data_IF_702481897935
#
_entry.id   IF_702481897935
#
_cell.length_a   1.000
_cell.length_b   1.000
_cell.length_c   1.000
_cell.angle_alpha   90.00
_cell.angle_beta   90.00
_cell.angle_gamma   90.00
#
_symmetry.space_group_name_H-M   'P 1'
#
loop_
_entity.id
_entity.type
_entity.pdbx_description
1 polymer ?
#
# COMPACT_ATOMS: atom_id res chain seq x y z
N UNK A 1 -13.94 -2.88 -40.02
CA UNK A 1 -12.69 -3.48 -39.68
C UNK A 1 -11.75 -3.14 -39.44
N UNK A 2 -10.91 -1.63 -39.29
CA UNK A 2 -9.92 -0.70 -39.31
C UNK A 2 -8.39 -1.61 -39.60
N UNK A 3 -7.59 -1.26 -40.00
CA UNK A 3 -6.00 -1.82 -40.14
C UNK A 3 -5.85 -1.36 -39.09
N UNK A 4 -6.01 -0.78 -38.10
CA UNK A 4 -5.49 -0.63 -36.53
C UNK A 4 -5.76 -1.35 -36.10
N UNK A 5 -7.42 -2.01 -35.97
CA UNK A 5 -7.22 -3.02 -35.14
C UNK A 5 -6.99 -4.80 -35.10
N UNK A 6 -6.51 -4.66 -36.46
CA UNK A 6 -5.73 -5.86 -37.08
C UNK A 6 -4.14 -5.94 -36.32
N UNK A 7 -3.47 -4.67 -36.03
CA UNK A 7 -2.14 -4.53 -35.74
C UNK A 7 -1.89 -4.42 -34.16
N UNK A 8 -3.04 -3.55 -33.49
CA UNK A 8 -3.49 -3.85 -32.19
C UNK A 8 -3.87 -5.29 -31.83
N UNK A 9 -4.38 -6.59 -31.75
CA UNK A 9 -5.17 -7.43 -31.98
C UNK A 9 -3.57 -8.38 -32.00
N UNK A 10 -2.63 -7.84 -32.70
CA UNK A 10 -1.60 -8.71 -32.65
C UNK A 10 -0.25 -8.26 -32.02
N UNK A 11 -0.17 -6.83 -31.55
CA UNK A 11 1.02 -6.88 -30.78
C UNK A 11 0.36 -7.01 -29.17
N UNK A 12 -0.59 -6.37 -28.95
CA UNK A 12 -1.11 -6.85 -27.19
C UNK A 12 -0.73 -8.18 -27.02
N UNK A 13 -1.28 -9.47 -27.46
CA UNK A 13 -0.91 -10.50 -27.00
C UNK A 13 0.45 -10.73 -26.75
N UNK A 14 1.53 -10.34 -28.08
CA UNK A 14 2.62 -10.58 -27.52
C UNK A 14 3.40 -9.68 -26.74
N UNK A 15 3.17 -8.04 -26.54
CA UNK A 15 3.49 -8.07 -25.42
C UNK A 15 3.20 -8.25 -24.27
N UNK A 16 1.69 -9.31 -23.49
CA UNK A 16 1.14 -9.74 -22.52
C UNK A 16 2.26 -10.69 -22.92
N UNK A 17 2.45 -11.95 -23.30
CA UNK A 17 3.54 -12.75 -23.42
C UNK A 17 4.79 -12.53 -22.83
N UNK A 18 5.14 -11.26 -23.31
CA UNK A 18 6.52 -11.24 -23.18
C UNK A 18 6.52 -10.84 -21.77
N UNK A 19 5.63 -9.69 -21.18
CA UNK A 19 5.99 -9.30 -19.90
C UNK A 19 5.19 -10.89 -18.90
N UNK A 20 4.52 -11.67 -19.53
CA UNK A 20 4.61 -12.40 -18.71
C UNK A 20 5.80 -13.58 -18.29
N UNK A 21 6.53 -13.58 -19.41
CA UNK A 21 7.50 -14.45 -19.70
C UNK A 21 9.15 -13.68 -18.51
N UNK A 22 8.98 -12.69 -18.93
CA UNK A 22 9.87 -11.70 -18.13
C UNK A 22 9.74 -11.84 -16.33
N UNK A 23 8.42 -11.83 -15.98
CA UNK A 23 8.08 -12.37 -14.79
C UNK A 23 8.51 -13.27 -14.30
N UNK A 24 7.69 -14.86 -15.12
CA UNK A 24 8.57 -15.65 -14.32
C UNK A 24 9.70 -16.10 -14.71
N UNK A 25 10.17 -15.67 -15.62
CA UNK A 25 12.26 -15.84 -15.57
C UNK A 25 12.86 -15.36 -14.93
N UNK A 26 12.37 -13.85 -13.95
CA UNK A 26 12.83 -13.34 -13.27
C UNK A 26 12.14 -14.22 -11.63
N UNK A 27 11.14 -14.52 -11.49
CA UNK A 27 10.80 -15.94 -10.55
C UNK A 27 11.79 -16.76 -10.36
N UNK A 28 12.17 -17.55 -11.68
CA UNK A 28 12.64 -18.77 -11.79
C UNK A 28 14.59 -18.19 -11.34
N UNK A 29 14.84 -17.16 -11.94
CA UNK A 29 15.83 -16.45 -11.92
C UNK A 29 16.25 -16.56 -9.89
N UNK A 30 15.65 -15.62 -9.30
CA UNK A 30 15.86 -15.83 -8.02
C UNK A 30 15.45 -17.01 -6.91
N UNK A 31 14.69 -18.11 -7.71
CA UNK A 31 14.63 -19.88 -7.05
C UNK A 31 15.84 -20.80 -7.31
N UNK A 32 16.85 -20.00 -8.07
CA UNK A 32 18.20 -20.79 -8.37
C UNK A 32 19.16 -20.19 -7.77
N UNK A 33 18.76 -18.92 -8.01
CA UNK A 33 19.75 -18.19 -6.71
C UNK A 33 19.60 -18.37 -5.29
N UNK A 34 18.23 -18.57 -4.80
CA UNK A 34 18.04 -19.23 -3.59
C UNK A 34 18.30 -20.69 -3.24
N UNK A 35 18.20 -21.12 -4.31
CA UNK A 35 18.43 -22.73 -4.37
C UNK A 35 19.92 -23.29 -3.28
N UNK A 36 20.94 -22.63 -3.65
CA UNK A 36 22.31 -23.22 -2.90
C UNK A 36 21.98 -23.01 -1.19
N UNK A 37 21.13 -21.82 -0.97
CA UNK A 37 20.85 -21.69 1.21
C UNK A 37 20.15 -22.59 1.22
N UNK A 38 19.14 -23.43 0.90
CA UNK A 38 18.08 -24.34 1.12
C UNK A 38 19.12 -25.50 0.44
N UNK A 39 20.11 -25.85 0.15
CA UNK A 39 21.33 -26.74 0.71
C UNK A 39 21.78 -27.24 1.66
N UNK A 40 21.92 -26.17 1.87
CA UNK A 40 22.94 -25.75 3.46
C UNK A 40 22.27 -26.18 4.52
N UNK A 41 21.05 -24.95 4.64
CA UNK A 41 20.08 -24.96 5.74
C UNK A 41 18.81 -25.52 5.34
N UNK A 42 18.13 -26.01 6.49
CA UNK A 42 16.75 -26.37 6.97
C UNK A 42 15.83 -25.36 6.23
N UNK A 43 14.52 -25.55 5.79
CA UNK A 43 13.65 -24.61 6.08
C UNK A 43 13.19 -24.15 7.35
N UNK A 44 13.19 -25.02 8.37
CA UNK A 44 12.49 -24.67 9.34
C UNK A 44 13.64 -23.81 10.11
N UNK A 45 15.02 -23.85 9.94
CA UNK A 45 16.11 -22.78 10.41
C UNK A 45 16.31 -22.07 9.71
N UNK A 46 15.92 -21.41 8.52
CA UNK A 46 15.58 -20.40 7.60
C UNK A 46 14.42 -19.23 8.21
N UNK A 47 13.36 -19.99 8.68
CA UNK A 47 11.92 -19.42 8.78
C UNK A 47 11.61 -18.47 10.17
N UNK A 48 12.27 -19.87 10.98
CA UNK A 48 12.66 -20.07 12.82
C UNK A 48 13.82 -19.25 13.32
N UNK A 49 15.02 -19.58 12.45
CA UNK A 49 16.13 -19.13 12.89
C UNK A 49 15.64 -17.34 13.52
N UNK A 50 16.88 -17.04 14.46
CA UNK A 50 16.54 -15.81 14.28
C UNK A 50 18.08 -14.68 14.45
N UNK A 51 18.93 -15.44 14.19
CA UNK A 51 20.23 -15.09 13.78
C UNK A 51 20.08 -14.78 12.16
N UNK A 52 20.81 -13.80 12.06
CA UNK A 52 21.07 -13.49 10.44
C UNK A 52 22.78 -13.20 10.31
N UNK A 53 23.77 -13.77 10.01
CA UNK A 53 24.79 -13.79 10.02
C UNK A 53 25.54 -14.32 8.42
N UNK A 54 25.01 -13.37 7.58
CA UNK A 54 25.24 -14.22 6.11
C UNK A 54 27.15 -14.59 5.94
N UNK A 55 27.79 -13.85 6.51
CA UNK A 55 29.40 -13.32 6.52
C UNK A 55 30.21 -13.64 7.48
N UNK A 56 29.51 -14.95 8.35
CA UNK A 56 30.10 -15.46 9.00
C UNK A 56 31.02 -16.52 8.58
N UNK A 57 31.99 -17.34 9.17
CA UNK A 57 32.49 -18.33 9.04
C UNK A 57 31.69 -19.84 8.46
N UNK A 58 30.71 -19.70 9.34
CA UNK A 58 29.78 -20.48 9.12
C UNK A 58 28.17 -19.93 9.21
N UNK A 59 27.55 -20.00 8.01
CA UNK A 59 27.03 -18.82 7.97
C UNK A 59 25.38 -19.27 8.20
N UNK A 60 24.55 -18.26 8.88
CA UNK A 60 23.25 -18.38 9.57
C UNK A 60 22.61 -17.52 8.95
N UNK A 61 21.33 -18.21 8.45
CA UNK A 61 20.34 -17.39 7.89
C UNK A 61 19.01 -16.96 8.48
N UNK A 62 18.75 -16.86 9.33
CA UNK A 62 17.58 -16.53 10.16
C UNK A 62 16.62 -15.66 9.79
N UNK A 63 15.54 -15.95 9.71
CA UNK A 63 14.75 -14.55 8.49
C UNK A 63 13.41 -14.43 9.63
N UNK A 64 13.30 -15.37 10.85
CA UNK A 64 12.33 -15.27 11.48
C UNK A 64 12.01 -12.96 12.37
N UNK A 65 13.44 -12.63 12.68
CA UNK A 65 12.95 -11.44 13.23
C UNK A 65 13.00 -10.19 11.61
N UNK A 66 13.57 -10.74 10.77
CA UNK A 66 12.60 -9.77 9.22
C UNK A 66 11.58 -10.07 8.84
N UNK A 67 11.06 -10.95 9.24
CA UNK A 67 9.82 -11.52 8.74
C UNK A 67 9.16 -10.78 9.53
N UNK A 68 9.03 -10.48 11.12
CA UNK A 68 8.38 -10.48 11.59
C UNK A 68 8.17 -8.94 12.08
N UNK A 69 9.11 -8.28 11.63
CA UNK A 69 9.62 -6.81 11.87
C UNK A 69 9.23 -6.03 10.58
N UNK A 70 9.17 -6.69 9.28
CA UNK A 70 8.22 -6.48 8.37
C UNK A 70 7.00 -6.64 8.10
N UNK A 71 6.33 -7.21 8.85
CA UNK A 71 4.76 -7.87 9.26
C UNK A 71 4.19 -6.84 10.49
N UNK A 72 5.08 -6.78 11.38
CA UNK A 72 4.67 -5.27 12.24
C UNK A 72 5.00 -4.18 11.38
N UNK A 73 5.80 -3.35 10.88
CA UNK A 73 5.66 -2.15 10.28
C UNK A 73 4.54 -1.64 9.61
N UNK A 74 4.03 -2.84 8.87
CA UNK A 74 3.43 -2.88 7.55
C UNK A 74 1.76 -2.74 8.04
N UNK A 75 1.47 -3.68 9.15
CA UNK A 75 0.06 -3.83 10.28
C UNK A 75 -0.08 -2.51 11.11
N UNK A 76 1.21 -2.02 11.25
CA UNK A 76 1.20 -0.61 12.57
C UNK A 76 1.25 0.22 10.88
N UNK A 77 1.29 0.94 10.18
CA UNK A 77 1.47 1.35 9.35
C UNK A 77 -0.18 1.74 8.68
N UNK A 78 -0.96 0.16 8.05
CA UNK A 78 -2.31 0.43 7.97
C UNK A 78 -2.96 0.86 8.82
N UNK A 79 -2.83 0.52 10.05
CA UNK A 79 -3.94 0.76 11.24
C UNK A 79 -4.05 2.37 11.43
N UNK A 80 -2.77 2.94 11.19
CA UNK A 80 -2.24 4.37 11.13
C UNK A 80 -3.35 5.33 9.66
N UNK A 81 -2.69 4.61 8.80
CA UNK A 81 -3.06 4.91 7.35
C UNK A 81 -4.73 4.86 7.00
N UNK A 82 -5.88 4.02 7.78
CA UNK A 82 -6.55 3.54 7.18
C UNK A 82 -7.49 4.17 7.33
N UNK A 83 -7.59 4.69 9.15
CA UNK A 83 -8.75 5.65 9.63
C UNK A 83 -8.53 6.82 9.13
N UNK A 84 -7.70 7.27 8.77
CA UNK A 84 -7.02 8.65 8.34
C UNK A 84 -7.59 8.79 6.47
N UNK A 85 -7.37 7.74 5.63
CA UNK A 85 -7.57 7.45 4.99
C UNK A 85 -9.33 7.12 4.40
N UNK A 86 -9.72 6.60 5.11
CA UNK A 86 -10.89 6.48 4.52
C UNK A 86 -11.88 7.90 5.32
N UNK A 87 -11.25 8.80 6.47
CA UNK A 87 -12.21 9.66 6.66
C UNK A 87 -11.93 10.54 5.83
N UNK A 88 -10.66 10.75 5.17
CA UNK A 88 -10.48 11.64 4.29
C UNK A 88 -11.04 11.74 2.98
N UNK A 89 -11.28 9.95 2.87
CA UNK A 89 -12.49 9.64 1.51
C UNK A 89 -13.60 10.28 2.01
N UNK A 90 -13.88 10.29 2.72
CA UNK A 90 -15.38 10.35 2.87
C UNK A 90 -16.21 12.14 3.05
N UNK A 91 -14.65 12.80 3.80
CA UNK A 91 -14.66 14.48 4.11
C UNK A 91 -14.73 14.97 2.48
N UNK A 92 -14.02 14.12 1.40
CA UNK A 92 -13.75 14.52 0.26
C UNK A 92 -15.33 14.44 -0.55
N UNK A 93 -15.74 13.21 0.18
CA UNK A 93 -17.03 13.10 -0.94
C UNK A 93 -18.64 13.82 -0.10
N UNK A 94 -18.26 13.97 0.92
CA UNK A 94 -19.46 15.02 1.01
C UNK A 94 -19.51 16.48 1.30
N UNK A 95 -18.04 16.72 1.82
CA UNK A 95 -17.61 18.21 2.43
C UNK A 95 -17.45 18.96 1.32
N UNK A 96 -17.09 18.99 -0.17
CA UNK A 96 -16.43 19.45 -0.82
C UNK A 96 -17.12 19.12 -1.95
N UNK A 97 -16.77 20.80 -2.93
CA UNK A 97 -17.31 21.02 -3.94
C UNK A 97 -16.39 19.87 -5.10
N UNK A 98 -16.97 19.50 -5.81
CA UNK A 98 -16.39 18.20 -7.10
C UNK A 98 -14.94 19.27 -7.59
N UNK A 99 -15.16 20.74 -8.13
CA UNK A 99 -13.32 21.15 -8.17
C UNK A 99 -12.35 20.92 -7.00
N UNK A 100 -12.97 21.15 -5.93
CA UNK A 100 -11.75 21.38 -4.82
C UNK A 100 -11.31 19.19 -4.73
N UNK A 101 -12.62 18.78 -4.74
CA UNK A 101 -12.23 17.35 -4.81
C UNK A 101 -11.19 16.80 -5.55
N UNK A 102 -11.55 17.04 -6.90
CA UNK A 102 -10.56 16.79 -8.14
C UNK A 102 -9.15 17.72 -7.53
N UNK A 103 -9.36 18.54 -7.44
CA UNK A 103 -7.83 19.59 -7.04
C UNK A 103 -7.05 18.82 -5.89
N UNK A 104 -7.83 18.40 -4.69
CA UNK A 104 -7.45 17.41 -3.56
C UNK A 104 -6.76 16.24 -4.38
N UNK A 105 -7.27 15.25 -4.51
CA UNK A 105 -6.99 14.34 -5.37
C UNK A 105 -5.78 14.17 -6.36
N UNK A 106 -6.13 15.02 -7.17
CA UNK A 106 -4.56 15.57 -8.25
C UNK A 106 -3.79 15.57 -7.32
N UNK A 107 -3.36 16.68 -6.13
CA UNK A 107 -2.35 17.04 -5.34
C UNK A 107 -2.04 15.30 -4.36
N UNK A 108 -3.00 15.08 -4.13
CA UNK A 108 -2.63 13.49 -3.28
C UNK A 108 -2.27 12.30 -4.34
N UNK A 109 -2.21 12.67 -5.50
CA UNK A 109 -1.95 11.48 -6.53
C UNK A 109 -0.49 11.94 -6.81
N UNK A 110 -0.40 13.10 -7.05
CA UNK A 110 1.38 14.07 -7.01
C UNK A 110 1.92 13.77 -6.00
N UNK A 111 1.70 13.71 -4.73
CA UNK A 111 2.34 13.08 -3.44
C UNK A 111 2.62 11.44 -3.55
N UNK A 112 1.71 10.41 -4.27
CA UNK A 112 2.06 9.33 -4.33
C UNK A 112 3.01 8.91 -5.78
N UNK A 113 3.60 10.12 -6.41
CA UNK A 113 4.57 9.70 -7.35
C UNK A 113 6.09 10.20 -6.91
N UNK A 114 5.95 10.80 -5.83
CA UNK A 114 7.20 11.18 -5.07
C UNK A 114 8.43 9.57 -5.05
N UNK A 115 9.59 9.69 -5.41
CA UNK A 115 9.74 8.42 -4.75
C UNK A 115 10.29 7.71 -3.86
N UNK A 116 10.15 6.64 -3.63
CA UNK A 116 9.72 5.98 -1.91
C UNK A 116 11.40 6.35 -1.26
N UNK A 117 12.39 6.24 -1.91
CA UNK A 117 13.82 6.69 -1.31
C UNK A 117 13.33 7.97 -0.54
N UNK A 118 12.97 9.02 -1.12
CA UNK A 118 12.91 10.74 -1.10
C UNK A 118 12.14 10.63 0.52
N UNK A 119 11.26 9.79 0.51
CA UNK A 119 10.04 9.77 1.48
C UNK A 119 11.17 9.28 2.94
N UNK A 120 11.95 7.76 2.35
CA UNK A 120 12.39 7.34 3.65
C UNK A 120 13.30 8.29 3.93
N UNK A 121 14.62 8.77 2.71
CA UNK A 121 15.22 9.78 3.62
C UNK A 121 14.61 11.07 4.41
N UNK A 122 13.64 11.48 4.07
CA UNK A 122 13.06 12.28 4.76
C UNK A 122 12.07 11.68 6.24
N UNK A 123 12.02 10.66 6.32
CA UNK A 123 11.65 10.02 7.43
C UNK A 123 12.90 9.88 8.11
N UNK A 124 13.92 9.31 8.00
CA UNK A 124 15.50 9.61 8.77
C UNK A 124 15.40 11.04 9.24
N UNK A 125 15.59 11.71 8.31
CA UNK A 125 15.67 13.10 8.67
C UNK A 125 14.78 13.99 9.78
N UNK A 126 13.34 13.89 9.93
CA UNK A 126 12.68 14.44 10.46
C UNK A 126 11.62 13.46 11.47
N UNK A 127 11.40 12.24 10.84
CA UNK A 127 10.23 11.56 11.29
C UNK A 127 10.93 10.92 12.76
N UNK A 128 12.23 10.16 12.34
CA UNK A 128 12.82 9.43 13.61
C UNK A 128 13.28 10.57 14.69
N UNK A 129 14.10 11.65 14.18
CA UNK A 129 14.29 12.75 15.26
C UNK A 129 13.00 12.93 16.37
N UNK A 130 11.85 13.39 15.65
CA UNK A 130 10.60 13.56 16.51
C UNK A 130 10.24 12.58 17.20
N UNK A 131 10.50 11.05 17.30
CA UNK A 131 9.95 10.06 17.66
C UNK A 131 11.02 10.19 18.74
N UNK A 132 12.32 9.82 18.43
CA UNK A 132 13.06 10.14 19.57
C UNK A 132 12.96 11.26 20.59
N UNK A 133 12.33 12.55 20.17
CA UNK A 133 12.27 13.92 21.18
C UNK A 133 11.18 13.55 21.80
N UNK A 134 10.26 13.06 21.37
CA UNK A 134 8.74 12.99 21.67
C UNK A 134 8.64 11.68 23.14
N UNK A 135 9.30 10.29 22.67
CA UNK A 135 9.34 9.79 23.51
C UNK A 135 10.91 9.50 24.75
N UNK A 136 11.65 10.54 24.41
CA UNK A 136 13.09 10.45 25.15
C UNK A 136 13.66 9.45 25.26
N UNK A 137 13.48 8.54 23.87
CA UNK A 137 14.25 7.63 23.65
C UNK A 137 16.04 7.59 23.40
N UNK A 138 16.80 6.71 23.62
CA UNK A 138 18.15 6.58 22.95
C UNK A 138 18.51 6.64 21.54
N UNK A 139 17.33 6.30 20.90
CA UNK A 139 17.85 6.36 19.62
C UNK A 139 15.86 6.66 18.87
N UNK A 140 15.49 6.81 17.91
CA UNK A 140 14.24 7.45 17.27
C UNK A 140 14.16 6.00 16.52
N UNK A 141 15.11 5.58 15.98
CA UNK A 141 15.14 4.23 14.82
C UNK A 141 13.98 3.06 15.52
N UNK A 142 13.03 2.93 15.08
CA UNK A 142 12.18 1.93 15.75
C UNK A 142 10.75 1.48 14.58
N UNK A 143 9.97 0.49 14.73
CA UNK A 143 8.90 0.60 14.32
C UNK A 143 7.90 1.35 14.18
N UNK A 144 7.68 2.31 15.61
CA UNK A 144 6.89 3.27 15.10
C UNK A 144 7.32 4.22 14.16
N UNK A 145 8.61 4.88 14.10
CA UNK A 145 8.53 5.90 13.19
C UNK A 145 8.80 5.18 12.00
N UNK A 146 9.16 4.08 11.72
CA UNK A 146 9.11 3.45 10.24
C UNK A 146 7.69 3.73 10.00
N UNK A 147 6.56 2.92 10.39
CA UNK A 147 5.60 2.81 10.45
C UNK A 147 4.75 3.89 10.03
N UNK A 148 5.10 5.10 10.69
CA UNK A 148 4.36 6.37 10.55
C UNK A 148 4.89 7.18 9.14
N UNK A 149 6.03 6.17 8.74
CA UNK A 149 6.70 6.95 7.25
C UNK A 149 6.06 6.38 6.39
N UNK A 150 6.14 4.50 6.65
CA UNK A 150 5.48 3.87 5.38
C UNK A 150 3.57 4.65 5.48
N UNK A 151 3.10 4.54 6.82
CA UNK A 151 1.87 5.09 6.50
C UNK A 151 1.17 6.18 6.04
N UNK A 152 2.35 7.44 6.08
CA UNK A 152 2.53 8.49 5.09
C UNK A 152 2.55 7.87 3.40
N UNK A 153 3.57 6.66 3.45
CA UNK A 153 3.53 6.49 1.79
C UNK A 153 2.27 5.63 1.05
N UNK A 154 1.43 5.18 1.94
CA UNK A 154 0.41 4.31 1.64
C UNK A 154 -1.14 5.40 1.94
N UNK A 155 -0.96 6.19 2.46
CA UNK A 155 -1.89 7.13 2.36
C UNK A 155 -2.65 7.94 1.47
N UNK A 156 -1.87 8.52 -0.17
CA UNK A 156 -2.39 8.35 -1.13
C UNK A 156 -3.33 7.28 -1.59
N UNK A 157 -2.50 6.40 -1.81
CA UNK A 157 -3.23 4.90 -2.51
C UNK A 157 -4.97 5.02 -1.47
N UNK A 158 -4.85 4.87 -0.41
CA UNK A 158 -5.93 4.58 0.10
C UNK A 158 -7.03 5.48 -0.08
N UNK A 159 -6.45 6.83 0.33
CA UNK A 159 -7.75 7.54 0.05
C UNK A 159 -7.70 8.03 -1.56
N UNK A 160 -7.43 7.98 -2.66
CA UNK A 160 -7.51 7.94 -4.22
C UNK A 160 -8.93 6.85 -4.21
N UNK A 161 -8.40 5.19 -3.83
CA UNK A 161 -9.15 4.49 -4.30
C UNK A 161 -10.49 3.95 -3.29
N UNK A 162 -10.16 4.57 -2.19
CA UNK A 162 -11.66 4.62 -1.48
C UNK A 162 -12.52 5.42 -1.38
N UNK A 163 -12.15 6.72 -2.08
CA UNK A 163 -12.79 8.31 -2.65
C UNK A 163 -13.54 7.59 -4.13
N UNK A 164 -12.47 6.95 -5.02
CA UNK A 164 -13.05 6.27 -5.95
C UNK A 164 -15.00 5.79 -5.65
N UNK A 165 -14.36 4.43 -4.96
CA UNK A 165 -15.44 3.60 -4.14
C UNK A 165 -16.12 4.30 -4.05
N UNK A 166 -16.13 5.18 -3.13
CA UNK A 166 -17.23 5.99 -2.27
C UNK A 166 -17.86 6.74 -3.31
N UNK A 167 -17.25 7.64 -4.01
CA UNK A 167 -17.84 8.42 -5.03
C UNK A 167 -18.88 7.65 -6.10
N UNK A 168 -18.59 6.56 -6.43
CA UNK A 168 -19.45 5.39 -7.21
C UNK A 168 -20.76 4.79 -6.59
N UNK A 169 -20.82 4.86 -5.58
CA UNK A 169 -21.81 4.50 -4.75
C UNK A 169 -22.52 5.49 -4.27
N UNK A 170 -21.93 7.19 -3.92
CA UNK A 170 -22.54 7.82 -3.79
C UNK A 170 -23.90 8.51 -4.94
N UNK A 171 -22.65 8.62 -5.72
CA UNK A 171 -23.88 8.93 -7.57
C UNK A 171 -25.09 7.66 -7.71
N UNK A 172 -24.81 6.71 -7.47
CA UNK A 172 -25.89 5.42 -7.50
C UNK A 172 -27.14 5.81 -6.62
N UNK A 173 -26.93 6.59 -5.14
CA UNK A 173 -27.80 6.01 -4.39
C UNK A 173 -28.47 7.69 -4.06
N UNK A 174 -27.44 8.54 -4.49
CA UNK A 174 -28.03 10.03 -3.51
C UNK A 174 -29.37 10.65 -4.06
N UNK A 175 -29.17 10.61 -5.23
CA UNK A 175 -30.68 10.96 -6.10
C UNK A 175 -32.27 10.35 -5.26
N UNK A 176 -31.99 9.28 -5.46
CA UNK A 176 -33.16 8.77 -4.61
C UNK A 176 -32.88 8.84 -3.17
N UNK A 177 -32.13 8.95 -2.37
CA UNK A 177 -32.04 9.65 -0.96
C UNK A 177 -32.32 10.73 -0.94
N UNK A 178 -32.35 11.40 -1.46
CA UNK A 178 -32.86 13.06 -1.23
C UNK A 178 -34.28 12.93 -1.85
N UNK A 179 -34.74 12.33 -2.83
CA UNK A 179 -36.11 12.13 -2.72
C UNK A 179 -37.00 11.98 -1.84
N UNK A 180 -36.87 10.78 -0.96
CA UNK A 180 -37.22 10.07 -0.42
C UNK A 180 -36.85 11.32 1.17
N UNK A 181 -36.15 12.14 1.75
CA UNK A 181 -35.93 13.44 2.09
C UNK A 181 -34.72 13.07 3.16
N UNK A 182 -33.91 12.02 2.99
CA UNK A 182 -32.78 11.46 3.61
C UNK A 182 -31.44 12.17 3.66
N UNK A 183 -31.02 12.94 4.64
CA UNK A 183 -29.79 13.41 4.81
C UNK A 183 -28.38 12.78 4.22
N UNK A 184 -27.84 13.24 3.35
CA UNK A 184 -26.39 13.06 2.96
C UNK A 184 -25.46 12.04 3.47
N UNK A 185 -25.13 12.52 4.80
CA UNK A 185 -24.91 12.10 6.04
C UNK A 185 -25.40 10.46 6.23
N UNK A 186 -26.85 10.69 6.05
CA UNK A 186 -27.28 9.51 6.98
C UNK A 186 -26.88 8.68 5.55
N UNK A 187 -27.18 8.91 4.52
CA UNK A 187 -26.92 7.84 3.08
C UNK A 187 -25.91 7.73 3.37
N UNK A 188 -24.69 8.55 3.79
CA UNK A 188 -23.01 8.14 3.41
C UNK A 188 -23.32 7.14 4.83
N UNK A 189 -23.56 7.23 5.66
CA UNK A 189 -23.32 6.17 6.87
C UNK A 189 -24.28 4.99 6.59
N UNK A 190 -25.20 5.17 6.01
CA UNK A 190 -26.33 3.73 6.48
C UNK A 190 -26.12 3.15 4.66
N UNK A 191 -25.77 3.70 4.19
CA UNK A 191 -26.23 2.96 2.60
C UNK A 191 -24.84 2.71 1.51
N UNK A 192 -23.69 4.46 1.49
CA UNK A 192 -22.68 4.53 0.42
C UNK A 192 -21.93 3.08 1.42
N UNK A 193 -21.00 4.17 2.42
CA UNK A 193 -20.27 3.02 3.32
C UNK A 193 -19.95 1.75 3.60
N UNK A 194 -21.60 0.74 3.84
CA UNK A 194 -21.74 -0.50 3.80
C UNK A 194 -21.66 -1.14 2.56
N UNK A 195 -22.10 -0.24 1.05
CA UNK A 195 -22.41 -0.80 0.01
C UNK A 195 -20.70 -0.69 -0.82
N UNK A 196 -20.16 0.17 -0.27
CA UNK A 196 -18.66 0.50 -0.27
C UNK A 196 -17.31 -0.93 0.53
N UNK A 197 -18.17 -1.03 1.33
CA UNK A 197 -17.43 -2.28 1.79
C UNK A 197 -15.75 -3.22 1.34
N UNK A 198 -16.87 -3.67 0.15
CA UNK A 198 -16.21 -4.72 -0.13
C UNK A 198 -14.60 -4.26 -0.99
N UNK A 199 -14.81 -3.02 -1.36
CA UNK A 199 -14.14 -2.48 -2.31
C UNK A 199 -12.64 -1.61 -1.60
N UNK A 200 -12.90 -1.14 0.10
CA UNK A 200 -12.68 -0.38 1.33
C UNK A 200 -11.62 -1.72 1.08
N UNK A 201 -12.28 -2.44 1.87
CA UNK A 201 -11.30 -4.02 1.94
C UNK A 201 -10.57 -4.11 1.03
N UNK A 202 -10.73 -4.25 -0.25
CA UNK A 202 -9.58 -4.20 -1.30
C UNK A 202 -8.24 -3.51 -1.27
N UNK A 203 -8.96 -2.16 -1.45
CA UNK A 203 -7.83 -1.10 -1.07
C UNK A 203 -7.36 -0.62 0.21
N UNK A 204 -7.73 -1.84 1.53
CA UNK A 204 -6.48 -2.30 2.34
C UNK A 204 -5.84 -3.51 2.00
N UNK A 205 -5.93 -4.55 1.25
CA UNK A 205 -5.19 -5.16 0.97
C UNK A 205 -4.20 -5.04 0.33
N UNK A 206 -4.67 -4.47 -1.06
CA UNK A 206 -3.73 -3.51 -1.80
C UNK A 206 -2.79 -2.82 -1.11
N UNK A 207 -2.71 -2.02 -0.18
CA UNK A 207 -2.11 -0.65 0.29
C UNK A 207 -0.85 -1.62 1.23
N UNK A 208 -1.53 -2.67 1.91
CA UNK A 208 -0.40 -3.52 2.87
C UNK A 208 0.39 -4.59 1.84
N UNK A 209 -0.76 -4.83 0.79
CA UNK A 209 0.40 -5.48 -0.23
C UNK A 209 1.65 -4.51 -0.52
N UNK A 210 1.50 -3.03 -1.12
CA UNK A 210 2.18 -2.11 -0.88
C UNK A 210 3.17 -2.31 0.05
N UNK A 211 2.82 -1.75 1.61
CA UNK A 211 3.60 -1.92 2.65
C UNK A 211 4.43 -3.07 2.87
N UNK A 212 4.05 -4.15 2.55
CA UNK A 212 5.12 -5.20 2.55
C UNK A 212 5.87 -5.02 1.54
N UNK A 213 5.75 -4.63 0.71
CA UNK A 213 7.29 -4.97 -0.70
C UNK A 213 7.50 -3.30 -1.10
N UNK A 214 8.17 -2.73 0.45
CA UNK A 214 8.71 -1.25 0.58
C UNK A 214 9.82 -2.31 1.11
N UNK A 215 11.12 -1.94 0.51
CA UNK A 215 12.48 -2.55 0.62
C UNK A 215 12.88 -0.98 1.30
N UNK A 216 12.63 -0.10 1.36
CA UNK A 216 13.37 1.05 2.12
C UNK A 216 13.32 1.05 3.62
#
# INVERSE_FOLDING_TARGET
>A
MHLSDRFTSGIVPIMAVSVLALYIGLVLYMAIEAWPALIYMSWTDIVTGTEWKPMAQSPVLGLSYIISASLYVSLLSLIWALPLGIGTSVGLSLGVSPRIRQFCLSTIDMIAGIPSVIVGFIGLAVMVPAVQSMFSLSTGESILSASLVLAFMILPYIVTHCTESIETYRQRYEETALGLGISPWHTMKAIVLPSAKGSIILSSVLAFSRAMGETM
#
